data_IF_890819472879
#
_entry.id   IF_890819472879
#
_cell.length_a   1.000
_cell.length_b   1.000
_cell.length_c   1.000
_cell.angle_alpha   90.00
_cell.angle_beta   90.00
_cell.angle_gamma   90.00
#
_symmetry.space_group_name_H-M   'P 1'
#
loop_
_entity.id
_entity.type
_entity.pdbx_description
1 polymer ?
#
# COMPACT_ATOMS: atom_id res chain seq x y z
N UNK A 1 2.71 52.64 -18.86
CA UNK A 1 3.84 51.81 -17.74
C UNK A 1 3.19 51.38 -16.39
N UNK A 2 2.24 50.36 -16.39
CA UNK A 2 1.61 49.72 -15.41
C UNK A 2 2.27 49.63 -13.88
N UNK A 3 2.26 50.13 -13.01
CA UNK A 3 2.67 50.74 -11.92
C UNK A 3 2.38 49.24 -10.56
N UNK A 4 3.04 47.64 -10.87
CA UNK A 4 2.47 46.80 -9.49
C UNK A 4 2.98 47.07 -8.18
N UNK A 5 1.81 47.34 -7.85
CA UNK A 5 1.89 47.54 -6.47
C UNK A 5 2.17 46.29 -5.64
N UNK A 6 3.42 46.29 -4.43
CA UNK A 6 3.83 45.28 -4.16
C UNK A 6 2.86 45.02 -2.85
N UNK A 7 2.38 45.65 -2.14
CA UNK A 7 1.56 45.37 -1.04
C UNK A 7 0.17 43.96 -1.80
N UNK A 8 -0.32 44.04 -2.96
CA UNK A 8 -1.23 42.94 -3.44
C UNK A 8 -0.81 41.32 -2.99
N UNK A 9 0.46 41.20 -3.64
CA UNK A 9 0.45 39.78 -3.37
C UNK A 9 0.88 39.58 -1.86
N UNK A 10 1.18 40.19 -0.81
CA UNK A 10 1.45 39.93 0.72
C UNK A 10 0.20 39.66 0.98
N UNK A 11 -0.75 40.19 0.76
CA UNK A 11 -2.34 40.27 1.58
C UNK A 11 -2.76 38.40 0.52
N UNK A 12 -2.39 38.44 -0.08
CA UNK A 12 -2.83 37.17 -1.15
C UNK A 12 -2.24 35.80 -0.78
N UNK A 13 -1.06 36.30 -0.30
CA UNK A 13 -0.22 35.16 0.58
C UNK A 13 -0.34 34.78 2.02
N UNK A 14 -0.78 36.15 2.48
CA UNK A 14 -1.44 35.73 4.13
C UNK A 14 -3.01 35.16 4.03
N UNK A 15 -3.50 35.19 3.04
CA UNK A 15 -5.21 34.37 2.79
C UNK A 15 -4.64 32.70 2.50
N UNK A 16 -3.74 32.70 1.74
CA UNK A 16 -3.52 31.03 1.22
C UNK A 16 -2.39 30.37 2.87
N UNK A 17 -1.85 31.12 3.51
CA UNK A 17 -1.32 30.87 4.69
C UNK A 17 -2.49 30.18 5.70
N UNK A 18 -3.30 30.95 5.77
CA UNK A 18 -4.50 31.15 6.73
C UNK A 18 -5.22 29.70 6.31
N UNK A 19 -5.48 29.48 4.74
CA UNK A 19 -6.42 28.35 4.11
C UNK A 19 -5.25 26.65 4.39
N UNK A 20 -4.16 27.09 4.59
CA UNK A 20 -2.87 26.16 4.80
C UNK A 20 -2.79 25.59 6.18
N UNK A 21 -3.32 26.24 7.13
CA UNK A 21 -3.77 25.99 8.60
C UNK A 21 -4.72 24.92 8.68
N UNK A 22 -3.86 23.65 9.37
CA UNK A 22 -5.30 22.43 9.33
C UNK A 22 -5.53 22.43 11.01
N UNK A 23 -6.94 22.65 10.88
CA UNK A 23 -7.85 22.69 12.15
C UNK A 23 -8.12 21.41 12.52
N UNK A 24 -7.37 20.10 12.34
CA UNK A 24 -7.18 18.99 12.86
C UNK A 24 -7.32 19.03 14.87
N UNK A 25 -7.99 18.37 14.90
CA UNK A 25 -7.87 18.07 16.33
C UNK A 25 -7.34 16.95 16.37
N UNK A 26 -5.83 16.70 16.51
CA UNK A 26 -5.30 15.64 17.14
C UNK A 26 -5.40 14.85 18.07
N UNK A 27 -6.77 14.50 18.29
CA UNK A 27 -7.24 13.77 19.54
C UNK A 27 -6.90 12.28 18.94
N UNK A 28 -5.42 11.87 19.46
CA UNK A 28 -5.13 10.62 18.72
C UNK A 28 -5.07 9.65 19.85
N UNK A 29 -6.12 9.63 20.86
CA UNK A 29 -6.14 8.58 21.67
C UNK A 29 -5.63 7.20 20.56
N UNK A 30 -4.59 6.66 21.18
CA UNK A 30 -4.82 5.30 20.38
C UNK A 30 -5.91 4.67 20.44
N UNK A 31 -6.72 3.99 19.20
CA UNK A 31 -8.02 3.27 18.89
C UNK A 31 -7.66 2.24 20.10
N UNK A 32 -8.86 2.52 21.12
CA UNK A 32 -8.98 1.37 22.43
C UNK A 32 -8.81 0.25 21.70
N UNK A 33 -7.60 -0.74 22.51
CA UNK A 33 -6.46 -2.00 22.53
C UNK A 33 -8.20 -2.82 21.76
N UNK A 34 -7.79 -3.74 20.91
CA UNK A 34 -8.33 -4.38 19.91
C UNK A 34 -8.25 -5.59 20.90
N UNK A 35 -9.76 -5.81 21.20
CA UNK A 35 -10.09 -6.87 22.45
C UNK A 35 -8.96 -8.14 22.13
N UNK A 36 -8.41 -7.98 23.29
CA UNK A 36 -7.21 -9.14 23.32
C UNK A 36 -7.41 -10.73 22.85
N UNK A 37 -8.79 -10.87 22.98
CA UNK A 37 -9.31 -12.56 23.01
C UNK A 37 -10.00 -12.69 22.07
N UNK A 38 -10.42 -11.79 20.83
CA UNK A 38 -11.17 -11.84 20.13
C UNK A 38 -10.67 -12.35 18.77
N UNK A 39 -9.63 -12.01 18.70
CA UNK A 39 -8.21 -12.35 17.25
C UNK A 39 -7.75 -13.49 17.18
N UNK A 40 -6.77 -14.14 18.84
CA UNK A 40 -6.10 -14.75 18.81
C UNK A 40 -7.06 -16.16 19.61
N UNK A 41 -8.08 -16.20 19.81
CA UNK A 41 -9.10 -17.33 19.35
C UNK A 41 -9.75 -17.52 18.30
N UNK A 42 -10.24 -16.71 17.48
CA UNK A 42 -10.20 -16.92 15.73
C UNK A 42 -8.80 -17.61 15.34
N UNK A 43 -7.58 -16.69 15.49
CA UNK A 43 -6.99 -17.44 15.15
C UNK A 43 -6.31 -18.72 15.22
N UNK A 44 -6.45 -19.58 16.55
CA UNK A 44 -6.40 -20.22 16.86
C UNK A 44 -6.97 -21.45 16.73
N UNK A 45 -8.29 -21.02 16.09
CA UNK A 45 -9.10 -21.85 15.78
C UNK A 45 -9.66 -22.41 14.48
N UNK A 46 -8.84 -21.18 13.64
CA UNK A 46 -9.07 -21.59 12.34
C UNK A 46 -8.02 -21.33 11.15
N UNK A 47 -5.99 -21.18 12.11
CA UNK A 47 -5.17 -21.59 11.76
C UNK A 47 -5.17 -23.18 11.04
N UNK A 48 -4.93 -23.69 10.11
CA UNK A 48 -3.89 -24.55 9.42
C UNK A 48 -2.80 -25.25 10.21
N UNK A 49 -2.49 -25.89 10.96
CA UNK A 49 -0.90 -25.99 11.24
C UNK A 49 0.07 -25.37 10.41
N UNK A 50 0.56 -24.61 11.35
CA UNK A 50 1.89 -23.57 10.76
C UNK A 50 2.90 -24.27 10.11
N UNK A 51 2.55 -24.49 8.50
CA UNK A 51 3.61 -24.67 7.65
C UNK A 51 4.15 -23.57 7.50
N UNK A 52 5.28 -23.03 8.02
CA UNK A 52 6.09 -21.44 8.08
C UNK A 52 6.15 -21.46 6.38
N UNK A 53 4.75 -20.09 6.19
CA UNK A 53 4.73 -19.85 4.95
C UNK A 53 6.02 -19.67 3.79
N UNK A 54 6.37 -20.06 2.66
CA UNK A 54 7.14 -20.25 1.77
C UNK A 54 8.36 -18.61 2.21
N UNK A 55 7.59 -17.51 2.19
CA UNK A 55 8.49 -16.54 2.75
C UNK A 55 9.33 -16.74 4.01
N UNK A 56 9.80 -17.47 4.84
CA UNK A 56 10.29 -17.59 5.62
C UNK A 56 11.25 -18.48 5.42
N UNK A 57 11.08 -19.44 3.81
CA UNK A 57 12.19 -20.23 3.65
C UNK A 57 13.46 -19.24 3.38
N UNK A 58 15.14 -20.04 3.47
CA UNK A 58 15.74 -19.03 2.78
C UNK A 58 15.73 -19.14 1.32
N UNK A 59 16.21 -17.65 1.48
CA UNK A 59 16.48 -17.33 -0.33
C UNK A 59 17.19 -18.43 -1.46
N UNK A 60 16.21 -18.86 -1.83
CA UNK A 60 17.09 -19.57 -2.78
C UNK A 60 18.49 -19.47 -3.79
N UNK A 61 19.31 -20.43 -4.63
CA UNK A 61 20.37 -19.63 -4.97
C UNK A 61 19.54 -19.11 -6.25
N UNK A 62 18.46 -19.20 -6.90
CA UNK A 62 17.97 -18.44 -7.89
C UNK A 62 17.59 -16.82 -7.12
N UNK A 63 16.91 -16.82 -6.46
CA UNK A 63 16.53 -15.80 -5.49
C UNK A 63 18.13 -14.89 -5.67
N UNK A 64 19.28 -15.77 -4.79
CA UNK A 64 20.27 -14.70 -4.42
C UNK A 64 20.99 -14.54 -6.25
N UNK A 65 20.72 -14.90 -7.57
CA UNK A 65 20.75 -14.66 -8.43
C UNK A 65 19.77 -13.45 -9.20
N UNK A 66 18.89 -13.29 -8.81
CA UNK A 66 17.98 -11.92 -9.09
C UNK A 66 18.30 -10.93 -8.95
N UNK A 67 18.59 -11.16 -7.08
CA UNK A 67 19.36 -10.03 -6.22
C UNK A 67 20.58 -9.70 -6.86
N UNK A 68 21.62 -10.39 -7.29
CA UNK A 68 22.89 -9.90 -8.26
C UNK A 68 22.73 -9.35 -9.11
N UNK A 69 22.02 -9.42 -10.04
CA UNK A 69 21.50 -9.10 -11.61
C UNK A 69 20.68 -7.52 -10.97
N UNK A 70 20.01 -7.66 -10.13
CA UNK A 70 19.42 -6.25 -10.04
C UNK A 70 20.41 -4.96 -9.23
N UNK A 71 21.70 -5.67 -8.22
CA UNK A 71 22.19 -4.81 -8.29
C UNK A 71 23.14 -4.37 -9.20
N UNK A 72 23.90 -5.01 -9.89
CA UNK A 72 24.60 -4.98 -11.05
C UNK A 72 23.89 -3.66 -12.25
N UNK A 73 22.64 -3.51 -12.27
CA UNK A 73 21.80 -2.86 -13.13
C UNK A 73 22.53 -1.29 -12.93
N UNK A 74 22.57 -0.44 -14.07
CA UNK A 74 22.64 1.18 -13.76
C UNK A 74 21.06 2.12 -13.16
N UNK A 75 21.41 3.09 -12.90
CA UNK A 75 20.44 3.10 -12.23
C UNK A 75 18.91 3.45 -13.20
N UNK A 76 19.42 3.99 -14.23
CA UNK A 76 18.43 3.99 -15.10
C UNK A 76 17.88 3.22 -15.48
N UNK A 77 18.30 1.61 -15.61
CA UNK A 77 18.01 0.39 -15.84
C UNK A 77 17.32 -0.07 -14.84
N UNK A 78 17.61 -0.02 -13.15
CA UNK A 78 16.62 0.03 -11.89
C UNK A 78 15.52 1.00 -11.97
N UNK A 79 15.29 1.97 -12.74
CA UNK A 79 14.18 2.76 -12.31
C UNK A 79 12.87 2.21 -13.62
N UNK A 80 13.97 2.05 -14.46
CA UNK A 80 13.03 0.80 -15.91
C UNK A 80 12.22 0.28 -15.36
N UNK A 81 13.12 -0.74 -14.28
CA UNK A 81 12.39 -2.13 -13.71
C UNK A 81 11.76 -1.94 -12.74
N UNK A 82 11.91 -0.97 -11.92
CA UNK A 82 10.56 -0.43 -10.90
C UNK A 82 9.79 -0.31 -11.99
N UNK A 83 9.66 0.67 -13.05
CA UNK A 83 8.06 1.16 -13.39
C UNK A 83 7.46 -0.11 -13.89
N UNK A 84 8.85 -0.84 -14.96
CA UNK A 84 8.06 -2.44 -15.10
C UNK A 84 6.79 -3.22 -14.11
N UNK A 85 7.91 -3.58 -13.21
CA UNK A 85 7.03 -3.97 -12.11
C UNK A 85 5.79 -3.64 -11.83
N UNK A 86 5.92 -1.80 -11.59
CA UNK A 86 4.89 -1.37 -11.00
C UNK A 86 3.30 -1.36 -12.24
N UNK A 87 4.13 -1.50 -13.08
CA UNK A 87 2.56 -1.47 -14.41
C UNK A 87 2.16 -3.12 -14.67
N UNK A 88 3.18 -4.34 -14.16
CA UNK A 88 2.83 -5.27 -13.63
C UNK A 88 1.99 -5.46 -12.68
N UNK A 89 2.51 -5.48 -11.33
CA UNK A 89 1.15 -5.35 -10.40
C UNK A 89 0.08 -4.65 -10.60
N UNK A 90 -0.43 -3.77 -11.61
CA UNK A 90 -1.18 -3.11 -11.41
C UNK A 90 -2.14 -3.92 -12.58
N UNK A 91 -1.41 -4.01 -13.51
CA UNK A 91 -2.32 -4.94 -14.93
C UNK A 91 -2.74 -6.63 -13.61
N UNK A 92 -1.99 -7.50 -12.55
CA UNK A 92 -2.72 -8.10 -11.79
C UNK A 92 -3.62 -7.96 -11.03
N UNK A 93 -3.21 -6.60 -10.36
CA UNK A 93 -4.48 -6.13 -9.44
C UNK A 93 -5.74 -6.08 -10.05
N UNK A 94 -6.20 -5.41 -11.14
CA UNK A 94 -6.83 -5.44 -12.13
C UNK A 94 -8.36 -6.83 -12.53
N UNK A 95 -6.64 -8.07 -12.52
CA UNK A 95 -7.11 -8.76 -13.13
C UNK A 95 -7.78 -9.66 -12.02
N UNK A 96 -7.31 -9.68 -10.94
CA UNK A 96 -7.38 -10.22 -9.40
C UNK A 96 -8.94 -9.52 -9.42
N UNK A 97 -9.46 -8.10 -9.35
CA UNK A 97 -10.33 -7.54 -8.85
C UNK A 97 -11.28 -8.04 -9.80
N UNK A 98 -11.27 -8.33 -11.26
CA UNK A 98 -12.32 -9.31 -12.08
C UNK A 98 -12.23 -10.40 -11.55
N UNK A 99 -11.67 -11.45 -11.08
CA UNK A 99 -11.63 -12.64 -10.34
C UNK A 99 -12.87 -12.66 -9.40
N UNK A 100 -12.00 -12.21 -9.01
CA UNK A 100 -13.18 -11.92 -7.42
C UNK A 100 -14.29 -12.04 -7.42
N UNK A 101 -14.39 -10.34 -8.08
CA UNK A 101 -15.96 -10.33 -8.92
C UNK A 101 -17.02 -10.83 -9.27
N UNK A 102 -16.16 -11.84 -10.60
CA UNK A 102 -16.52 -13.48 -10.97
C UNK A 102 -16.86 -14.59 -9.83
N UNK A 103 -15.88 -14.57 -9.24
CA UNK A 103 -15.94 -15.57 -8.24
C UNK A 103 -17.25 -15.32 -7.28
N UNK A 104 -17.43 -14.30 -6.99
CA UNK A 104 -18.95 -13.23 -5.95
C UNK A 104 -19.95 -13.72 -6.48
N UNK A 105 -19.88 -13.73 -8.39
CA UNK A 105 -21.46 -13.72 -8.77
C UNK A 105 -21.67 -15.37 -9.47
N UNK A 106 -20.82 -16.23 -8.97
CA UNK A 106 -20.62 -17.58 -9.06
C UNK A 106 -20.67 -18.05 -7.44
N UNK A 107 -20.84 -17.58 -6.88
CA UNK A 107 -21.41 -17.77 -5.44
C UNK A 107 -20.42 -19.05 -5.20
N UNK A 108 -19.02 -19.22 -5.16
CA UNK A 108 -17.86 -20.20 -4.60
C UNK A 108 -17.33 -19.80 -3.67
N UNK A 109 -17.37 -18.36 -2.76
CA UNK A 109 -17.36 -18.09 -1.05
C UNK A 109 -18.11 -18.65 0.00
N UNK A 110 -19.55 -18.85 -0.74
CA UNK A 110 -20.66 -19.34 0.47
C UNK A 110 -20.60 -20.88 1.30
N UNK A 111 -20.28 -20.80 2.24
CA UNK A 111 -20.39 -22.36 2.93
C UNK A 111 -21.78 -22.90 2.83
N UNK A 112 -21.95 -24.26 2.15
CA UNK A 112 -22.86 -24.62 2.66
C UNK A 112 -22.99 -24.75 4.13
N UNK A 113 -24.01 -24.45 4.70
CA UNK A 113 -24.72 -24.47 6.49
C UNK A 113 -25.65 -25.19 6.55
#
# INVERSE_FOLDING_TARGET
MATNDPQNETTELACVEETLMSLEKLDRASPDLWPEQSVNEFIAQNLPPTDQGSWSTALTSDDLNQLHQLGNLTVTSLIAEVKKLHDEAYQLGLEEAKEMTRGKYLNIFKNNK
#
